data_IF_073369461971
#
_entry.id   IF_073369461971
#
_cell.length_a   1.000
_cell.length_b   1.000
_cell.length_c   1.000
_cell.angle_alpha   90.00
_cell.angle_beta   90.00
_cell.angle_gamma   90.00
#
_symmetry.space_group_name_H-M   'P 1'
#
loop_
_entity.id
_entity.type
_entity.pdbx_description
1 polymer ?
#
# COMPACT_ATOMS: atom_id res chain seq x y z
N UNK A 1 -24.10 -32.45 55.47
CA UNK A 1 -23.80 -32.76 54.34
C UNK A 1 -24.38 -32.44 53.06
N UNK A 2 -25.54 -32.73 52.82
CA UNK A 2 -26.01 -32.77 51.47
C UNK A 2 -26.37 -31.35 50.86
N UNK A 3 -26.85 -30.36 51.69
CA UNK A 3 -26.62 -29.19 51.34
C UNK A 3 -25.39 -28.30 50.77
N UNK A 4 -24.26 -28.41 51.55
CA UNK A 4 -22.93 -27.81 50.73
C UNK A 4 -22.91 -28.82 49.68
N UNK A 5 -22.88 -29.73 49.53
CA UNK A 5 -22.44 -30.67 47.88
C UNK A 5 -23.43 -29.89 46.63
N UNK A 6 -24.72 -29.70 46.98
CA UNK A 6 -25.47 -29.03 45.88
C UNK A 6 -25.08 -27.83 45.58
N UNK A 7 -24.33 -26.85 46.63
CA UNK A 7 -23.77 -25.49 46.20
C UNK A 7 -22.35 -25.46 45.98
N UNK A 8 -21.41 -26.25 45.93
CA UNK A 8 -20.08 -26.38 45.49
C UNK A 8 -20.55 -26.59 43.77
N UNK A 9 -21.35 -28.12 43.64
CA UNK A 9 -21.83 -28.22 42.32
C UNK A 9 -22.77 -26.77 41.26
N UNK A 10 -23.47 -26.08 42.11
CA UNK A 10 -23.77 -25.01 40.92
C UNK A 10 -22.72 -23.89 40.92
N UNK A 11 -21.76 -23.68 41.91
CA UNK A 11 -20.89 -22.80 41.91
C UNK A 11 -19.74 -22.90 40.84
N UNK A 12 -19.66 -24.30 41.20
CA UNK A 12 -18.43 -24.82 39.73
C UNK A 12 -19.26 -24.73 38.18
N UNK A 13 -20.23 -25.22 38.27
CA UNK A 13 -20.87 -25.28 37.01
C UNK A 13 -21.29 -23.56 36.64
N UNK A 14 -21.40 -22.89 37.73
CA UNK A 14 -21.73 -21.04 36.55
C UNK A 14 -20.11 -20.75 37.11
N UNK A 15 -19.02 -21.13 37.64
CA UNK A 15 -18.06 -20.67 36.64
C UNK A 15 -17.27 -21.27 35.57
N UNK A 16 -17.57 -22.50 35.37
CA UNK A 16 -17.46 -23.04 33.76
C UNK A 16 -18.39 -22.90 33.14
N UNK A 17 -19.66 -22.40 33.03
CA UNK A 17 -20.80 -21.33 32.17
C UNK A 17 -20.02 -20.33 32.01
N UNK A 18 -19.46 -19.26 32.74
CA UNK A 18 -18.57 -17.94 32.77
C UNK A 18 -17.47 -18.33 32.09
N UNK A 19 -16.60 -19.39 32.45
CA UNK A 19 -15.35 -19.19 31.40
C UNK A 19 -15.22 -20.30 30.12
N UNK A 20 -16.63 -20.94 29.93
CA UNK A 20 -16.87 -21.25 28.41
C UNK A 20 -17.46 -20.08 27.20
N UNK A 21 -17.70 -18.95 27.63
CA UNK A 21 -17.78 -18.01 26.93
C UNK A 21 -16.80 -16.80 26.78
N UNK A 22 -15.32 -16.98 27.34
CA UNK A 22 -14.51 -16.17 26.77
C UNK A 22 -13.25 -16.45 25.53
N UNK A 23 -13.66 -17.63 24.85
CA UNK A 23 -13.04 -17.56 23.96
C UNK A 23 -14.04 -17.36 22.16
N UNK A 24 -14.66 -16.23 22.46
CA UNK A 24 -15.35 -15.39 21.38
C UNK A 24 -13.86 -14.48 21.18
N UNK A 25 -12.85 -14.30 20.35
CA UNK A 25 -11.76 -12.82 20.29
C UNK A 25 -13.28 -12.25 19.92
N UNK A 26 -12.87 -11.10 21.19
CA UNK A 26 -13.17 -9.21 21.03
C UNK A 26 -13.39 -9.44 20.07
N UNK A 27 -14.49 -9.08 19.20
CA UNK A 27 -14.79 -8.55 17.65
C UNK A 27 -15.15 -7.29 18.52
N UNK A 28 -14.68 -6.23 18.28
CA UNK A 28 -14.90 -4.96 18.32
C UNK A 28 -15.98 -4.33 17.82
N UNK A 29 -16.71 -4.05 19.03
CA UNK A 29 -18.02 -3.59 18.18
C UNK A 29 -17.98 -2.72 17.14
N UNK A 30 -18.50 -2.46 15.51
CA UNK A 30 -18.29 -1.68 14.73
C UNK A 30 -19.48 -1.28 13.98
N UNK A 31 -19.33 0.20 13.82
CA UNK A 31 -20.79 0.86 12.98
C UNK A 31 -20.60 0.23 11.87
N UNK A 32 -22.11 -0.55 11.43
CA UNK A 32 -22.35 -1.00 10.04
C UNK A 32 -23.00 0.20 9.39
N UNK A 33 -22.41 0.75 7.89
CA UNK A 33 -23.14 1.65 7.25
C UNK A 33 -23.66 0.72 6.02
N UNK A 34 -25.05 0.44 6.53
CA UNK A 34 -25.53 -1.19 4.95
C UNK A 34 -25.65 -0.28 3.85
N UNK A 35 -25.08 -1.13 2.81
CA UNK A 35 -25.19 -1.06 1.74
C UNK A 35 -26.60 -0.90 1.18
N UNK A 36 -27.70 -1.65 1.54
CA UNK A 36 -29.01 -1.39 1.42
C UNK A 36 -29.59 -0.04 1.29
N UNK A 37 -28.61 1.05 2.19
CA UNK A 37 -29.48 2.08 2.42
C UNK A 37 -28.63 3.37 1.62
N UNK A 38 -27.57 2.92 1.16
CA UNK A 38 -26.59 3.78 0.46
C UNK A 38 -27.35 4.33 -0.62
N UNK A 39 -26.93 5.78 -0.96
CA UNK A 39 -27.57 6.46 -2.57
C UNK A 39 -26.61 6.31 -3.37
N UNK A 40 -27.09 5.26 -4.58
CA UNK A 40 -25.94 4.91 -5.39
C UNK A 40 -26.48 5.65 -6.65
N UNK A 41 -25.26 5.89 -7.20
CA UNK A 41 -25.20 6.88 -8.82
C UNK A 41 -24.35 5.74 -9.88
N UNK A 42 -24.50 5.90 -10.87
CA UNK A 42 -23.72 5.40 -12.08
C UNK A 42 -24.37 4.57 -12.82
N UNK A 43 -23.81 4.20 -13.76
CA UNK A 43 -24.28 2.86 -14.89
C UNK A 43 -22.60 1.59 -14.90
N UNK A 44 -22.56 0.62 -14.87
CA UNK A 44 -21.79 -0.32 -15.52
C UNK A 44 -21.13 0.00 -17.02
N UNK A 45 -20.32 -0.55 -17.33
CA UNK A 45 -19.64 -0.11 -18.71
C UNK A 45 -20.37 -0.64 -20.30
N UNK A 46 -21.86 -1.33 -19.30
CA UNK A 46 -23.04 -1.81 -20.65
C UNK A 46 -24.03 -0.80 -20.84
N UNK A 47 -23.87 0.37 -19.72
CA UNK A 47 -25.36 0.60 -19.54
C UNK A 47 -26.30 0.51 -18.23
N UNK A 48 -25.90 -0.51 -18.25
CA UNK A 48 -26.78 -0.52 -16.98
C UNK A 48 -26.63 0.31 -15.44
N UNK A 49 -27.91 0.84 -14.82
CA UNK A 49 -27.86 1.21 -13.39
C UNK A 49 -26.68 0.30 -12.48
N UNK A 50 -26.04 0.98 -11.65
CA UNK A 50 -25.76 0.68 -10.43
C UNK A 50 -26.86 0.27 -9.75
N UNK A 51 -26.85 -0.26 -8.81
CA UNK A 51 -28.33 -0.35 -8.29
C UNK A 51 -27.36 -1.27 -7.27
N UNK A 52 -27.89 -1.52 -5.84
CA UNK A 52 -27.82 -2.34 -4.87
C UNK A 52 -28.83 -3.96 -4.84
N UNK A 53 -28.36 -4.90 -5.34
CA UNK A 53 -28.76 -6.32 -5.41
C UNK A 53 -29.20 -7.00 -4.22
N UNK A 54 -30.28 -7.42 -3.77
CA UNK A 54 -30.93 -7.60 -2.61
C UNK A 54 -30.76 -9.42 -2.26
N UNK A 55 -30.11 -9.87 -3.65
CA UNK A 55 -29.85 -11.29 -3.44
C UNK A 55 -28.30 -11.31 -3.80
N UNK A 56 -27.52 -10.80 -3.59
CA UNK A 56 -25.89 -10.89 -3.56
C UNK A 56 -25.33 -9.98 -2.55
N UNK A 57 -26.45 -9.25 -1.60
CA UNK A 57 -26.13 -8.39 -0.62
C UNK A 57 -24.84 -7.32 -0.96
N UNK A 58 -25.05 -6.78 -2.31
CA UNK A 58 -24.22 -5.83 -3.03
C UNK A 58 -24.55 -4.71 -3.55
N UNK A 59 -23.93 -3.91 -3.94
CA UNK A 59 -24.01 -2.97 -4.92
C UNK A 59 -23.59 -2.91 -6.28
N UNK A 60 -24.03 -3.32 -7.08
CA UNK A 60 -23.28 -4.07 -8.25
C UNK A 60 -23.55 -3.43 -9.20
N UNK A 61 -23.26 -3.71 -10.88
CA UNK A 61 -22.90 -3.05 -12.23
C UNK A 61 -22.51 -1.40 -11.94
N UNK A 62 -21.22 -1.93 -11.21
CA UNK A 62 -19.83 -0.60 -11.35
C UNK A 62 -19.48 -0.59 -12.07
N UNK A 63 -19.20 0.50 -12.78
CA UNK A 63 -18.41 1.25 -13.97
C UNK A 63 -17.84 2.20 -13.83
N UNK A 64 -16.93 3.03 -14.41
CA UNK A 64 -16.20 4.27 -14.43
C UNK A 64 -16.81 5.35 -13.39
N UNK A 65 -17.14 5.68 -12.30
CA UNK A 65 -17.40 7.00 -11.47
C UNK A 65 -18.83 6.23 -11.45
N UNK A 66 -18.88 5.47 -10.85
CA UNK A 66 -19.83 4.87 -9.96
C UNK A 66 -19.94 5.25 -8.70
N UNK A 67 -21.21 5.75 -7.64
CA UNK A 67 -20.60 6.12 -6.62
C UNK A 67 -21.75 5.66 -5.44
N UNK A 68 -21.55 5.09 -4.33
CA UNK A 68 -22.27 5.04 -3.25
C UNK A 68 -21.95 5.95 -1.85
N UNK A 69 -22.99 6.67 -1.48
CA UNK A 69 -22.96 6.88 -0.32
C UNK A 69 -23.29 6.81 0.51
N UNK A 70 -22.87 6.64 1.68
CA UNK A 70 -23.45 6.29 2.90
C UNK A 70 -23.37 7.41 3.88
N UNK A 71 -24.58 7.33 4.73
CA UNK A 71 -24.86 8.18 5.65
C UNK A 71 -24.29 7.56 6.88
N UNK A 72 -23.56 8.45 7.72
CA UNK A 72 -23.29 7.74 9.00
C UNK A 72 -24.46 8.40 10.20
N UNK A 73 -25.11 7.16 11.09
CA UNK A 73 -26.22 6.72 11.64
C UNK A 73 -26.42 7.90 12.88
N UNK A 74 -27.67 8.45 13.05
CA UNK A 74 -28.05 8.84 14.62
C UNK A 74 -27.25 8.24 15.30
N UNK A 75 -26.52 8.82 16.67
CA UNK A 75 -25.84 8.22 17.83
C UNK A 75 -24.13 7.75 18.02
N UNK A 76 -23.88 7.61 16.19
CA UNK A 76 -22.42 7.70 16.22
C UNK A 76 -21.99 9.10 16.00
N UNK A 77 -20.62 9.20 17.13
CA UNK A 77 -19.82 10.53 17.00
C UNK A 77 -18.10 9.79 18.20
N UNK A 78 -17.47 10.37 16.89
CA UNK A 78 -15.44 9.87 17.59
C UNK A 78 -14.76 9.82 16.49
N UNK A 79 -13.44 9.03 16.49
CA UNK A 79 -12.72 8.45 15.64
C UNK A 79 -12.36 7.24 14.80
N UNK A 80 -12.63 6.78 13.77
CA UNK A 80 -12.75 5.67 13.15
C UNK A 80 -11.69 5.41 12.32
N UNK A 81 -11.88 4.19 12.07
CA UNK A 81 -10.97 3.72 10.94
C UNK A 81 -12.19 3.14 10.21
N UNK A 82 -12.48 3.57 9.00
CA UNK A 82 -13.12 3.21 8.21
C UNK A 82 -12.51 1.57 7.05
N UNK A 83 -13.58 0.37 7.29
CA UNK A 83 -13.10 -0.63 5.97
C UNK A 83 -14.20 -0.66 5.11
N UNK A 84 -14.08 -1.12 4.15
CA UNK A 84 -15.00 -1.70 2.90
C UNK A 84 -14.58 -2.59 2.97
N UNK A 85 -16.33 -3.47 2.58
CA UNK A 85 -16.99 -4.69 2.48
C UNK A 85 -16.32 -4.71 0.61
N UNK A 86 -15.70 -5.88 0.18
CA UNK A 86 -15.84 -5.47 -1.29
C UNK A 86 -15.54 -7.04 -1.38
N UNK A 87 -16.32 -7.75 -2.52
CA UNK A 87 -16.22 -8.64 -3.24
C UNK A 87 -15.54 -9.43 -3.72
N UNK A 88 -14.64 -10.56 -4.22
CA UNK A 88 -14.00 -11.04 -5.00
C UNK A 88 -14.06 -10.70 -6.95
N UNK A 89 -13.24 -9.80 -7.10
CA UNK A 89 -13.49 -9.55 -8.57
C UNK A 89 -13.53 -10.60 -9.51
N UNK A 90 -13.68 -10.55 -10.45
CA UNK A 90 -13.71 -11.77 -11.66
C UNK A 90 -12.16 -11.98 -11.72
N UNK A 91 -11.48 -11.40 -12.38
CA UNK A 91 -9.72 -11.21 -12.35
C UNK A 91 -9.36 -10.28 -11.69
N UNK A 92 -8.23 -10.58 -11.54
CA UNK A 92 -7.33 -9.55 -10.52
C UNK A 92 -6.54 -8.48 -11.37
N UNK A 93 -6.67 -6.91 -11.39
CA UNK A 93 -6.48 -6.27 -12.41
C UNK A 93 -5.99 -4.98 -11.93
N UNK A 94 -5.48 -4.67 -10.55
CA UNK A 94 -5.20 -3.55 -9.88
C UNK A 94 -5.74 -3.59 -8.47
N UNK A 95 -5.37 -2.55 -7.66
CA UNK A 95 -5.37 -2.85 -6.24
C UNK A 95 -6.25 -1.21 -5.60
N UNK A 96 -6.04 -0.78 -6.61
CA UNK A 96 -6.90 0.58 -6.42
C UNK A 96 -8.15 1.02 -7.18
N UNK A 97 -9.25 -0.50 -6.89
CA UNK A 97 -10.88 -0.01 -7.84
C UNK A 97 -11.58 1.29 -7.09
N UNK A 98 -11.20 2.03 -5.98
CA UNK A 98 -11.82 3.05 -5.53
C UNK A 98 -10.95 4.50 -5.13
N UNK A 99 -11.99 5.49 -4.96
CA UNK A 99 -11.57 6.45 -4.07
C UNK A 99 -12.77 7.03 -2.97
N UNK A 100 -12.36 7.68 -2.28
CA UNK A 100 -13.29 7.81 -1.07
C UNK A 100 -13.15 8.98 -0.35
N UNK A 101 -13.94 9.61 0.03
CA UNK A 101 -13.95 11.01 0.57
C UNK A 101 -15.17 10.99 2.00
N UNK A 102 -15.38 11.64 2.45
CA UNK A 102 -15.67 12.30 3.80
C UNK A 102 -16.04 13.49 3.56
N UNK A 103 -17.66 13.76 3.52
CA UNK A 103 -18.65 14.44 3.33
C UNK A 103 -18.00 15.29 2.19
N UNK A 104 -17.89 16.61 1.62
CA UNK A 104 -17.25 17.22 0.81
C UNK A 104 -15.91 17.55 0.47
N UNK A 105 -15.22 16.63 1.66
CA UNK A 105 -13.82 16.62 1.82
C UNK A 105 -13.05 16.09 0.42
N UNK A 106 -11.66 16.12 0.74
CA UNK A 106 -10.67 15.45 -0.90
C UNK A 106 -10.89 14.22 -0.82
N UNK A 107 -11.13 13.51 -2.18
CA UNK A 107 -11.33 12.08 -2.30
C UNK A 107 -9.42 11.06 -2.08
N UNK A 108 -9.82 10.48 -1.09
CA UNK A 108 -8.47 9.58 -1.45
C UNK A 108 -9.01 8.39 -2.17
N UNK A 109 -7.58 7.74 -2.29
CA UNK A 109 -7.62 6.32 -2.88
C UNK A 109 -6.83 5.38 -2.18
N UNK A 110 -7.41 4.71 -1.67
CA UNK A 110 -6.96 3.41 -0.73
C UNK A 110 -6.05 2.64 -1.33
N UNK A 111 -5.64 2.13 -1.08
CA UNK A 111 -5.25 0.31 -1.39
C UNK A 111 -6.07 -0.68 -1.28
N UNK A 112 -6.49 -1.91 -2.23
CA UNK A 112 -7.72 -2.20 -1.70
C UNK A 112 -7.07 -3.71 -2.69
N UNK A 113 -6.48 -4.29 -1.80
CA UNK A 113 -5.90 -5.78 -2.89
C UNK A 113 -7.50 -6.99 -2.70
N UNK A 114 -8.15 -6.45 -3.19
CA UNK A 114 -9.30 -7.19 -3.09
C UNK A 114 -8.65 -8.66 -4.11
N UNK A 115 -9.10 -9.98 -3.76
CA UNK A 115 -9.09 -11.09 -4.27
C UNK A 115 -9.78 -11.29 -5.45
N UNK A 116 -9.46 -12.31 -6.43
CA UNK A 116 -10.37 -12.84 -7.40
C UNK A 116 -10.84 -13.82 -7.62
N UNK A 117 -11.95 -14.42 -8.11
CA UNK A 117 -12.74 -15.44 -8.33
C UNK A 117 -11.75 -17.14 -8.29
N UNK A 118 -11.50 -18.05 -7.13
CA UNK A 118 -10.47 -18.71 -6.89
C UNK A 118 -11.11 -19.87 -7.84
N UNK A 119 -12.42 -20.11 -7.59
CA UNK A 119 -13.56 -21.04 -8.43
C UNK A 119 -13.32 -20.97 -10.09
N UNK A 120 -13.90 -21.87 -10.44
CA UNK A 120 -13.72 -21.97 -11.91
C UNK A 120 -15.26 -21.29 -12.28
N UNK A 121 -15.93 -21.72 -12.15
CA UNK A 121 -17.61 -21.19 -11.87
C UNK A 121 -17.39 -19.77 -11.42
N UNK A 122 -16.98 -19.13 -10.56
CA UNK A 122 -17.26 -17.88 -10.13
C UNK A 122 -18.30 -17.48 -9.04
N UNK A 123 -18.31 -19.17 -8.48
CA UNK A 123 -19.34 -19.64 -7.35
C UNK A 123 -18.72 -18.62 -5.80
N UNK A 124 -17.79 -18.00 -5.74
CA UNK A 124 -17.27 -17.32 -4.75
C UNK A 124 -16.66 -16.05 -5.07
N UNK A 125 -17.54 -15.21 -5.94
CA UNK A 125 -17.41 -14.30 -6.40
C UNK A 125 -18.17 -13.04 -5.45
N UNK A 126 -18.85 -13.22 -4.98
CA UNK A 126 -19.25 -12.76 -3.74
C UNK A 126 -19.42 -12.85 -2.11
N UNK A 127 -18.12 -13.94 -2.25
CA UNK A 127 -17.27 -14.22 -0.85
C UNK A 127 -16.81 -12.68 -0.27
N UNK A 128 -17.33 -12.09 1.17
CA UNK A 128 -17.09 -10.98 1.34
C UNK A 128 -15.68 -10.51 2.16
N UNK A 129 -14.71 -9.79 1.34
CA UNK A 129 -13.74 -9.40 2.11
C UNK A 129 -13.68 -8.02 2.81
N UNK A 130 -13.09 -7.59 3.93
CA UNK A 130 -12.96 -6.77 4.55
C UNK A 130 -11.53 -6.27 4.22
N UNK A 131 -11.52 -5.03 4.09
CA UNK A 131 -10.40 -4.29 3.60
C UNK A 131 -9.77 -2.83 4.21
N UNK A 132 -9.05 -2.50 5.33
CA UNK A 132 -8.87 -0.78 6.00
C UNK A 132 -8.73 -0.09 4.19
N UNK A 133 -9.30 0.80 4.67
CA UNK A 133 -9.43 2.38 3.41
C UNK A 133 -9.42 3.63 4.22
N UNK A 134 -9.52 4.07 5.07
CA UNK A 134 -9.51 5.46 5.79
C UNK A 134 -8.90 5.42 7.44
N UNK A 135 -7.94 5.49 7.65
CA UNK A 135 -7.76 5.69 9.90
C UNK A 135 -8.07 7.51 9.89
N UNK A 136 -8.10 6.79 11.40
CA UNK A 136 -8.09 8.39 11.76
C UNK A 136 -9.49 9.23 12.33
N UNK A 137 -9.97 8.38 11.16
CA UNK A 137 -11.65 9.45 10.90
C UNK A 137 -12.08 10.35 11.49
N UNK A 138 -12.51 11.54 11.66
CA UNK A 138 -13.34 11.88 12.84
C UNK A 138 -15.09 11.76 12.38
N UNK A 139 -15.76 11.62 12.70
CA UNK A 139 -17.42 11.07 12.38
C UNK A 139 -17.92 11.43 13.08
N UNK A 140 -19.43 12.11 13.13
CA UNK A 140 -20.41 12.33 13.51
C UNK A 140 -21.75 11.72 12.97
N UNK A 141 -22.99 11.60 13.34
CA UNK A 141 -24.37 11.16 12.72
C UNK A 141 -24.64 12.47 11.66
N UNK A 142 -24.99 11.80 10.46
CA UNK A 142 -25.17 12.72 9.22
C UNK A 142 -24.19 13.14 8.41
N UNK A 143 -23.29 12.91 8.65
CA UNK A 143 -21.23 12.75 8.09
C UNK A 143 -22.01 11.80 6.67
N UNK A 144 -21.59 11.95 5.56
CA UNK A 144 -21.60 10.87 4.60
C UNK A 144 -19.95 10.59 4.27
N UNK A 145 -20.30 8.94 3.49
CA UNK A 145 -18.69 8.87 3.65
C UNK A 145 -19.03 8.52 1.71
N UNK A 146 -18.84 8.29 0.89
CA UNK A 146 -18.93 8.68 -0.74
C UNK A 146 -17.73 7.67 -1.75
N UNK A 147 -18.21 6.55 -1.98
CA UNK A 147 -16.88 5.78 -2.52
C UNK A 147 -17.06 5.40 -3.68
N UNK A 148 -16.35 6.27 -4.87
CA UNK A 148 -16.16 6.40 -6.04
C UNK A 148 -15.37 5.00 -6.51
N UNK A 149 -15.86 4.55 -7.85
CA UNK A 149 -15.19 3.60 -8.63
C UNK A 149 -14.17 4.36 -9.43
N UNK A 150 -12.79 3.77 -9.57
CA UNK A 150 -12.20 4.29 -10.54
C UNK A 150 -11.77 3.88 -11.89
N UNK A 151 -11.18 4.51 -13.13
CA UNK A 151 -11.09 3.57 -14.46
C UNK A 151 -10.60 2.98 -14.23
N UNK A 152 -9.82 2.09 -15.70
CA UNK A 152 -8.92 1.18 -15.65
C UNK A 152 -9.32 -0.36 -15.47
N UNK A 153 -10.53 -0.83 -14.87
CA UNK A 153 -11.19 -1.87 -14.76
C UNK A 153 -12.09 -2.74 -15.29
N UNK A 154 -11.80 -2.20 -16.78
CA UNK A 154 -12.34 -2.61 -18.03
C UNK A 154 -11.51 -2.57 -19.32
N UNK A 155 -11.45 -3.87 -20.10
CA UNK A 155 -10.52 -4.00 -21.13
C UNK A 155 -11.83 -4.00 -22.68
N UNK A 156 -11.43 -3.45 -23.53
CA UNK A 156 -12.81 -3.23 -24.21
C UNK A 156 -12.66 -4.70 -25.06
N UNK A 157 -11.76 -5.81 -24.87
CA UNK A 157 -11.87 -7.66 -25.31
C UNK A 157 -12.78 -8.10 -24.54
N UNK A 158 -12.97 -7.51 -23.32
CA UNK A 158 -14.06 -8.16 -22.18
C UNK A 158 -15.30 -7.46 -22.32
N UNK A 159 -16.17 -7.76 -21.96
CA UNK A 159 -17.77 -7.54 -21.63
C UNK A 159 -17.76 -7.31 -20.56
N UNK A 160 -17.05 -8.13 -19.38
CA UNK A 160 -17.61 -7.97 -17.87
C UNK A 160 -16.32 -6.80 -17.35
N UNK A 161 -16.66 -5.69 -16.59
CA UNK A 161 -16.16 -5.16 -15.37
C UNK A 161 -14.80 -5.69 -14.94
N UNK A 162 -13.69 -5.50 -14.71
CA UNK A 162 -13.27 -6.24 -13.16
C UNK A 162 -13.16 -5.71 -12.00
N UNK A 163 -14.10 -4.54 -12.13
CA UNK A 163 -14.20 -4.39 -10.52
C UNK A 163 -15.17 -5.00 -9.63
N UNK A 164 -14.65 -5.32 -8.38
CA UNK A 164 -15.24 -6.06 -7.52
C UNK A 164 -16.65 -5.29 -7.08
N UNK A 165 -17.62 -5.92 -6.62
CA UNK A 165 -19.17 -5.46 -5.87
C UNK A 165 -18.29 -4.75 -4.22
N UNK A 166 -19.25 -3.66 -4.16
CA UNK A 166 -19.24 -3.01 -2.90
C UNK A 166 -20.58 -3.56 -1.53
N UNK A 167 -19.62 -3.77 -0.88
CA UNK A 167 -20.63 -3.96 0.28
C UNK A 167 -21.01 -2.83 1.52
N UNK A 168 -21.34 -2.92 2.36
CA UNK A 168 -21.05 -2.57 3.48
C UNK A 168 -19.95 -1.34 4.07
N UNK A 169 -19.91 -0.33 4.50
CA UNK A 169 -18.81 0.07 5.13
C UNK A 169 -19.06 -0.20 6.43
N UNK A 170 -17.56 -0.17 7.48
CA UNK A 170 -17.55 -0.70 8.82
C UNK A 170 -16.44 0.69 9.33
N UNK A 171 -17.51 0.81 10.24
CA UNK A 171 -16.64 1.98 10.98
C UNK A 171 -15.87 1.64 12.39
N UNK A 172 -14.66 0.78 12.81
CA UNK A 172 -14.05 0.68 13.96
C UNK A 172 -13.39 1.65 14.82
N UNK A 173 -13.62 2.11 16.25
CA UNK A 173 -13.21 2.51 16.76
C UNK A 173 -11.22 2.54 16.35
N UNK A 174 -10.95 3.83 15.95
CA UNK A 174 -9.88 4.32 15.51
C UNK A 174 -8.71 3.24 16.41
N UNK A 175 -7.87 2.94 16.18
CA UNK A 175 -6.78 1.55 16.37
C UNK A 175 -7.01 0.42 16.51
N UNK A 176 -8.69 -0.17 16.57
CA UNK A 176 -8.99 -1.52 16.80
C UNK A 176 -8.42 -2.50 15.81
N UNK A 177 -8.36 -3.86 16.63
CA UNK A 177 -7.27 -4.82 15.68
C UNK A 177 -8.48 -5.55 14.65
N UNK A 178 -8.45 -5.48 13.91
CA UNK A 178 -9.94 -5.53 12.66
C UNK A 178 -9.15 -7.15 12.16
N UNK A 179 -9.81 -7.84 11.92
CA UNK A 179 -9.85 -9.06 11.26
C UNK A 179 -10.19 -8.52 9.62
N UNK A 180 -9.04 -8.44 8.57
CA UNK A 180 -9.16 -8.21 7.47
C UNK A 180 -9.01 -9.36 6.00
N UNK A 181 -9.38 -8.87 5.13
CA UNK A 181 -9.36 -9.78 3.69
C UNK A 181 -10.62 -10.75 3.71
N UNK A 182 -10.61 -11.66 2.56
CA UNK A 182 -12.17 -12.77 2.92
C UNK A 182 -11.60 -13.68 4.03
N UNK A 183 -10.34 -14.18 4.62
CA UNK A 183 -10.44 -15.41 5.84
C UNK A 183 -10.33 -14.43 6.88
N UNK A 184 -10.20 -13.11 7.18
CA UNK A 184 -11.00 -12.41 8.41
C UNK A 184 -9.42 -12.81 8.99
N UNK A 185 -8.09 -12.68 9.09
CA UNK A 185 -6.59 -12.35 9.67
C UNK A 185 -6.68 -11.45 10.36
N UNK A 186 -6.49 -11.05 11.38
CA UNK A 186 -6.12 -9.92 12.02
C UNK A 186 -4.62 -9.49 11.62
N UNK A 187 -4.32 -8.74 11.11
CA UNK A 187 -2.80 -8.66 11.11
C UNK A 187 -1.86 -8.27 12.08
N UNK A 188 -0.71 -8.77 11.89
CA UNK A 188 0.21 -9.03 13.17
C UNK A 188 1.28 -7.47 12.96
N UNK A 189 1.38 -7.29 14.19
CA UNK A 189 2.19 -6.10 13.97
C UNK A 189 3.40 -6.80 14.25
N UNK A 190 4.55 -6.16 13.33
CA UNK A 190 5.99 -6.87 13.38
C UNK A 190 7.04 -6.05 14.32
N UNK A 191 8.05 -6.00 14.56
CA UNK A 191 9.00 -5.79 14.98
C UNK A 191 9.96 -5.32 14.22
N UNK A 192 10.22 -4.15 13.95
CA UNK A 192 11.45 -3.57 13.19
C UNK A 192 12.53 -4.34 13.63
N UNK A 193 13.70 -4.64 13.06
CA UNK A 193 14.82 -5.16 13.02
C UNK A 193 15.70 -4.06 12.63
N UNK A 194 16.89 -3.34 13.19
CA UNK A 194 17.64 -2.14 13.17
C UNK A 194 18.77 -3.51 12.18
N UNK A 195 18.96 -4.56 12.42
CA UNK A 195 20.10 -5.45 11.28
C UNK A 195 19.52 -5.51 10.08
N UNK A 196 18.66 -5.51 9.90
CA UNK A 196 17.77 -5.39 8.12
C UNK A 196 17.27 -4.39 7.67
N UNK A 197 17.96 -4.02 6.49
CA UNK A 197 18.17 -2.77 5.92
C UNK A 197 16.52 -2.67 5.35
N UNK A 198 15.52 -3.36 5.39
CA UNK A 198 14.57 -2.99 4.54
C UNK A 198 13.25 -3.54 5.19
N UNK A 199 13.80 -3.36 6.63
CA UNK A 199 12.64 -3.51 8.35
C UNK A 199 12.48 -2.59 8.13
N UNK A 200 11.07 -2.27 8.44
CA UNK A 200 9.79 -1.17 9.02
C UNK A 200 10.16 0.11 7.56
N UNK A 201 10.36 -0.25 6.55
CA UNK A 201 10.22 0.61 5.30
C UNK A 201 8.51 0.67 5.13
N UNK A 202 8.70 2.18 4.21
CA UNK A 202 7.17 1.84 3.91
C UNK A 202 7.48 2.27 2.09
N UNK A 203 7.27 1.42 1.37
CA UNK A 203 7.51 1.48 -0.15
C UNK A 203 6.16 1.57 -1.02
N UNK A 204 6.10 2.72 -1.83
CA UNK A 204 5.28 2.68 -2.89
C UNK A 204 6.13 2.44 -4.17
N UNK A 205 4.58 1.50 -4.37
CA UNK A 205 5.03 0.78 -5.92
C UNK A 205 3.79 1.35 -7.20
N UNK A 206 4.38 2.10 -7.83
CA UNK A 206 3.87 2.35 -9.28
C UNK A 206 4.11 1.76 -10.20
N UNK A 207 2.89 1.16 -10.74
CA UNK A 207 3.35 0.36 -12.20
C UNK A 207 1.69 -0.51 -12.63
N UNK A 208 1.68 -1.32 -13.95
CA UNK A 208 0.95 -1.85 -14.33
C UNK A 208 1.08 -3.61 -13.69
N UNK A 209 0.42 -4.18 -14.76
CA UNK A 209 0.32 -5.84 -14.49
C UNK A 209 1.18 -6.52 -13.83
N UNK A 210 2.72 -6.26 -14.36
CA UNK A 210 3.92 -6.53 -13.73
C UNK A 210 3.89 -6.63 -12.02
N UNK A 211 3.87 -4.92 -11.59
CA UNK A 211 4.16 -4.41 -10.34
C UNK A 211 2.75 -4.85 -9.59
N UNK A 212 1.43 -5.70 -10.39
CA UNK A 212 0.42 -5.75 -9.83
C UNK A 212 0.52 -7.62 -9.01
N UNK A 213 1.33 -8.24 -10.30
CA UNK A 213 1.09 -9.87 -10.13
C UNK A 213 0.44 -10.61 -10.76
N UNK A 214 -0.15 -10.09 -12.10
CA UNK A 214 -1.62 -10.67 -12.74
C UNK A 214 -1.32 -11.59 -13.01
N UNK A 215 -0.17 -12.21 -13.19
CA UNK A 215 -0.20 -13.75 -13.90
C UNK A 215 0.25 -14.67 -12.24
N UNK A 216 0.40 -14.35 -11.25
CA UNK A 216 0.35 -14.48 -9.76
C UNK A 216 -0.28 -14.16 -8.64
N UNK A 217 -1.49 -14.36 -9.30
CA UNK A 217 -2.88 -13.71 -8.08
C UNK A 217 -2.93 -12.61 -7.45
N UNK A 218 -1.89 -11.89 -7.85
CA UNK A 218 -1.71 -10.35 -6.92
C UNK A 218 -0.11 -10.32 -6.45
N UNK A 219 0.38 -11.79 -6.07
CA UNK A 219 1.64 -11.66 -5.76
C UNK A 219 2.68 -11.06 -6.62
N UNK A 220 3.42 -10.62 -6.23
CA UNK A 220 4.52 -10.11 -6.79
C UNK A 220 5.65 -9.54 -6.01
N UNK A 221 7.07 -9.31 -6.68
CA UNK A 221 8.19 -9.09 -6.02
C UNK A 221 8.15 -7.75 -4.53
N UNK A 222 6.71 -6.55 -4.23
CA UNK A 222 6.33 -6.24 -3.21
C UNK A 222 6.23 -6.95 -1.82
N UNK A 223 5.26 -8.38 -2.49
CA UNK A 223 4.85 -9.22 -1.92
C UNK A 223 5.93 -10.18 -1.09
N UNK A 224 6.62 -10.40 -1.73
CA UNK A 224 7.88 -11.22 -1.48
C UNK A 224 8.39 -10.52 -0.42
N UNK A 225 8.69 -9.43 -0.61
CA UNK A 225 10.09 -8.70 0.44
C UNK A 225 8.88 -8.53 1.75
N UNK A 226 7.61 -8.48 1.15
CA UNK A 226 7.06 -7.99 2.77
C UNK A 226 6.85 -9.63 3.64
N UNK A 227 7.09 -10.53 3.11
CA UNK A 227 6.95 -12.09 3.19
C UNK A 227 8.42 -12.38 3.81
N UNK A 228 9.65 -11.91 3.43
CA UNK A 228 11.28 -11.80 3.80
C UNK A 228 11.66 -10.57 4.85
N UNK A 229 11.00 -9.48 4.94
CA UNK A 229 10.96 -8.85 5.40
C UNK A 229 9.57 -7.91 6.46
N UNK A 230 9.25 -8.63 7.40
CA UNK A 230 7.47 -8.58 7.64
C UNK A 230 7.29 -7.05 8.60
N UNK A 231 8.00 -6.02 8.83
CA UNK A 231 8.12 -4.93 9.05
C UNK A 231 7.97 -3.90 8.13
N UNK A 232 8.47 -4.79 6.51
CA UNK A 232 7.76 -3.69 5.47
C UNK A 232 7.10 -3.12 5.08
N UNK A 233 6.34 -2.34 4.32
CA UNK A 233 4.79 -1.88 4.14
C UNK A 233 5.04 -1.64 2.74
N UNK A 234 4.29 -2.27 1.65
CA UNK A 234 3.92 -2.04 0.69
C UNK A 234 2.82 -1.41 -0.16
N UNK A 235 3.09 -0.84 -0.62
CA UNK A 235 1.47 0.34 -0.87
C UNK A 235 1.64 0.02 -3.00
N UNK A 236 1.07 -1.05 -3.38
CA UNK A 236 0.70 -0.92 -4.71
C UNK A 236 -0.50 -0.26 -4.96
N UNK A 237 0.49 0.74 -5.94
CA UNK A 237 -0.30 1.48 -6.74
C UNK A 237 -0.32 1.29 -8.44
N UNK A 238 -1.59 0.20 -8.67
CA UNK A 238 -1.49 -0.65 -9.56
C UNK A 238 -2.71 -0.89 -10.53
N UNK A 239 -2.77 -0.69 -11.87
CA UNK A 239 -3.53 -0.89 -12.31
C UNK A 239 -3.18 -1.70 -13.70
N UNK A 240 -3.74 -3.00 -14.00
CA UNK A 240 -3.10 -3.75 -14.90
C UNK A 240 -3.22 -2.62 -17.28
N UNK A 241 -2.43 -2.92 -17.44
CA UNK A 241 -2.33 -2.49 -19.14
C UNK A 241 -1.98 -1.19 -18.93
N UNK A 242 -2.24 -0.66 -18.45
CA UNK A 242 -1.38 0.69 -18.06
C UNK A 242 -0.04 1.35 -18.55
N UNK A 243 0.05 2.40 -18.40
CA UNK A 243 1.21 3.12 -19.55
C UNK A 243 1.74 4.56 -18.53
N UNK A 244 3.35 4.64 -18.79
CA UNK A 244 3.81 5.64 -18.50
C UNK A 244 3.59 7.10 -19.12
N UNK A 245 3.52 7.07 -19.96
CA UNK A 245 2.46 8.48 -20.79
C UNK A 245 1.22 8.93 -20.53
N UNK A 246 1.09 9.85 -20.20
CA UNK A 246 0.07 10.10 -19.82
C UNK A 246 -1.15 10.53 -20.37
N UNK A 247 -1.52 9.78 -21.13
CA UNK A 247 -2.75 9.88 -21.95
C UNK A 247 -4.04 9.54 -21.91
N UNK A 248 -4.41 9.33 -20.82
CA UNK A 248 -5.42 8.53 -20.42
C UNK A 248 -5.54 8.80 -18.62
N UNK A 249 -6.61 8.48 -17.94
CA UNK A 249 -6.76 9.03 -16.59
C UNK A 249 -6.39 7.75 -15.89
N UNK A 250 -6.23 7.00 -16.38
CA UNK A 250 -5.02 5.54 -15.84
C UNK A 250 -3.71 5.37 -15.61
N UNK A 251 -3.33 6.13 -16.72
CA UNK A 251 -1.43 6.24 -16.60
C UNK A 251 -0.81 6.76 -15.42
N UNK A 252 0.17 6.55 -15.24
CA UNK A 252 1.22 6.24 -14.17
C UNK A 252 1.34 7.67 -13.55
N UNK A 253 1.11 8.36 -13.86
CA UNK A 253 1.24 10.32 -13.87
C UNK A 253 -0.20 10.87 -13.05
N UNK A 254 -1.40 10.27 -14.21
CA UNK A 254 -2.26 10.80 -13.39
C UNK A 254 -2.69 9.66 -12.01
N UNK A 255 -2.19 8.34 -12.13
CA UNK A 255 -2.59 7.87 -10.75
C UNK A 255 -1.56 8.39 -9.52
N UNK A 256 -0.55 8.90 -9.84
CA UNK A 256 0.13 9.37 -8.83
C UNK A 256 -0.44 10.45 -8.53
N UNK A 257 -0.78 11.21 -9.04
CA UNK A 257 -1.48 12.11 -8.49
C UNK A 257 -1.86 12.31 -7.71
N UNK A 258 -2.96 11.19 -7.69
CA UNK A 258 -4.42 10.74 -6.70
C UNK A 258 -3.40 9.82 -5.51
N UNK A 259 -2.41 9.79 -5.27
CA UNK A 259 -1.93 8.94 -3.56
C UNK A 259 -1.91 10.21 -2.77
N UNK A 260 -1.88 9.87 -1.59
CA UNK A 260 -1.99 10.53 -0.15
C UNK A 260 -0.69 11.43 -0.40
N UNK A 261 -0.47 12.67 -0.09
CA UNK A 261 1.12 13.43 -0.09
C UNK A 261 1.04 13.52 1.17
N UNK A 262 0.50 13.42 2.23
CA UNK A 262 0.94 13.09 3.78
C UNK A 262 1.22 11.81 3.94
N UNK A 263 1.13 10.81 2.85
CA UNK A 263 2.54 9.73 3.29
C UNK A 263 4.36 9.72 3.14
N UNK A 264 4.37 9.13 3.98
CA UNK A 264 5.72 9.11 3.99
C UNK A 264 6.88 7.81 3.73
N UNK A 265 6.45 7.42 2.37
CA UNK A 265 7.79 6.35 2.01
C UNK A 265 8.78 6.68 2.41
N UNK A 266 9.94 5.70 2.41
CA UNK A 266 11.04 5.54 2.67
C UNK A 266 11.55 5.35 0.67
N UNK A 267 10.95 4.60 0.48
CA UNK A 267 11.15 4.10 -1.29
C UNK A 267 9.62 4.31 -2.51
N UNK A 268 10.21 5.27 -3.47
CA UNK A 268 8.96 5.10 -4.91
C UNK A 268 9.27 4.64 -5.72
N UNK A 269 9.31 2.85 -5.83
CA UNK A 269 9.49 2.28 -7.06
C UNK A 269 8.67 2.18 -7.83
N UNK A 270 9.25 2.60 -9.30
CA UNK A 270 8.60 2.71 -10.79
C UNK A 270 8.49 1.64 -11.58
N UNK A 271 7.57 0.77 -11.74
CA UNK A 271 7.40 0.04 -13.24
C UNK A 271 8.02 0.61 -14.42
N UNK A 272 8.71 0.34 -15.27
CA UNK A 272 9.44 0.22 -16.56
C UNK A 272 8.22 -0.39 -17.68
N UNK A 273 7.24 0.63 -18.31
CA UNK A 273 5.94 0.13 -18.54
C UNK A 273 6.16 -0.60 -19.73
N UNK A 274 6.28 -1.86 -20.13
CA UNK A 274 6.24 -2.61 -21.32
C UNK A 274 5.08 -2.70 -22.15
N UNK A 275 3.92 -1.85 -21.27
CA UNK A 275 2.56 -1.66 -22.41
C UNK A 275 3.04 0.05 -23.47
N UNK A 276 3.74 0.81 -22.64
CA UNK A 276 4.34 1.60 -23.94
C UNK A 276 4.97 1.15 -24.99
N UNK A 277 5.70 -0.01 -24.54
CA UNK A 277 6.13 -0.36 -26.04
C UNK A 277 5.44 -1.23 -26.57
N UNK A 278 4.24 -1.73 -26.09
CA UNK A 278 3.53 -2.50 -27.08
C UNK A 278 2.52 -1.72 -27.87
N UNK A 279 2.49 -0.54 -27.33
CA UNK A 279 1.07 0.85 -27.83
C UNK A 279 2.55 1.83 -28.71
N UNK A 280 3.87 1.22 -28.67
CA UNK A 280 4.91 2.50 -29.33
C UNK A 280 4.44 3.66 -28.99
N UNK A 281 4.47 4.07 -27.82
CA UNK A 281 4.56 5.78 -27.11
C UNK A 281 5.79 6.38 -27.73
N UNK A 282 5.49 7.61 -27.79
CA UNK A 282 6.28 8.39 -28.26
C UNK A 282 7.38 8.46 -27.38
N UNK A 283 8.46 8.24 -27.83
CA UNK A 283 9.91 8.44 -26.86
C UNK A 283 9.99 10.00 -26.34
N UNK A 284 9.79 11.01 -27.21
CA UNK A 284 10.36 12.36 -26.91
C UNK A 284 11.63 12.22 -26.81
N UNK A 285 12.47 13.09 -26.16
CA UNK A 285 13.95 13.55 -25.69
C UNK A 285 14.13 13.88 -24.57
N UNK A 286 15.44 13.55 -23.77
CA UNK A 286 15.74 13.61 -22.57
C UNK A 286 15.82 15.11 -22.18
N UNK A 287 15.37 15.94 -21.30
CA UNK A 287 15.08 17.14 -21.41
C UNK A 287 16.75 17.71 -20.75
N UNK A 288 16.65 19.04 -20.81
CA UNK A 288 18.34 19.39 -19.88
C UNK A 288 17.90 20.33 -18.80
N UNK A 289 16.84 20.29 -18.25
CA UNK A 289 16.18 21.05 -17.02
C UNK A 289 15.98 19.94 -15.96
N UNK A 290 15.85 20.28 -15.09
CA UNK A 290 15.25 19.71 -13.82
C UNK A 290 13.67 20.27 -13.54
N UNK A 291 13.55 20.74 -13.83
CA UNK A 291 11.94 21.53 -13.48
C UNK A 291 10.69 20.79 -13.95
N UNK A 292 9.84 20.57 -13.19
CA UNK A 292 8.72 19.92 -13.60
C UNK A 292 7.93 20.65 -14.61
N UNK A 293 7.82 21.26 -14.76
CA UNK A 293 6.45 21.90 -15.68
C UNK A 293 7.30 21.97 -17.19
N UNK A 294 8.89 21.32 -17.47
CA UNK A 294 9.44 21.34 -18.67
C UNK A 294 9.22 19.80 -19.12
N UNK A 295 8.79 19.12 -18.84
CA UNK A 295 8.60 17.67 -18.84
C UNK A 295 7.72 17.42 -19.58
N UNK A 296 7.44 17.23 -21.07
CA UNK A 296 6.46 16.59 -22.02
C UNK A 296 6.25 14.72 -21.19
N UNK A 297 4.81 15.05 -20.74
CA UNK A 297 3.97 13.70 -19.76
C UNK A 297 3.52 12.69 -21.21
N UNK A 298 3.48 13.59 -22.11
CA UNK A 298 3.12 12.71 -23.72
C UNK A 298 4.16 11.62 -23.94
N UNK A 299 5.51 12.08 -23.44
CA UNK A 299 6.63 10.98 -24.18
C UNK A 299 7.31 10.19 -22.88
N UNK A 300 7.87 9.21 -23.67
CA UNK A 300 8.42 8.46 -22.05
C UNK A 300 9.40 8.90 -21.53
N UNK A 301 10.34 9.70 -21.80
CA UNK A 301 11.48 10.54 -21.51
C UNK A 301 10.49 11.61 -20.77
N UNK A 302 9.83 12.36 -20.92
CA UNK A 302 9.08 13.26 -20.14
C UNK A 302 8.45 12.67 -19.51
N UNK A 303 7.21 11.94 -18.76
CA UNK A 303 6.89 10.84 -18.15
C UNK A 303 7.63 9.99 -17.16
N UNK A 304 8.82 10.01 -17.26
CA UNK A 304 9.78 9.23 -16.35
C UNK A 304 10.32 10.71 -15.45
N UNK A 305 10.78 11.72 -15.78
CA UNK A 305 11.44 13.00 -15.46
C UNK A 305 10.26 13.41 -14.65
N UNK A 306 8.85 13.29 -14.77
CA UNK A 306 7.79 14.19 -14.16
C UNK A 306 7.85 13.19 -13.38
N UNK A 307 7.78 11.61 -13.02
CA UNK A 307 7.40 10.76 -11.91
C UNK A 307 8.84 11.34 -10.86
N UNK A 308 9.86 11.37 -11.52
CA UNK A 308 10.85 11.73 -10.83
C UNK A 308 10.82 13.03 -10.35
N UNK A 309 10.52 14.58 -10.63
CA UNK A 309 10.66 15.56 -10.08
C UNK A 309 9.40 15.61 -9.29
N UNK A 310 8.13 14.93 -9.20
CA UNK A 310 6.72 14.82 -8.04
C UNK A 310 7.09 14.16 -7.41
N UNK A 311 8.13 13.01 -7.26
CA UNK A 311 8.10 11.97 -6.05
C UNK A 311 8.80 12.64 -5.37
N UNK A 312 9.80 13.63 -5.77
CA UNK A 312 10.87 13.98 -4.96
C UNK A 312 10.49 14.91 -4.34
N UNK A 313 9.49 16.31 -5.11
CA UNK A 313 9.26 16.98 -4.42
C UNK A 313 7.99 16.78 -3.14
N UNK A 314 7.08 15.75 -3.49
CA UNK A 314 6.05 15.12 -2.96
C UNK A 314 6.55 14.24 -1.50
N UNK A 315 7.18 13.69 -1.75
CA UNK A 315 7.13 12.89 -0.44
C UNK A 315 8.61 12.69 -0.04
N UNK A 316 10.10 13.58 -1.05
CA UNK A 316 11.26 13.57 -0.67
C UNK A 316 11.88 11.90 -0.22
N UNK A 317 11.68 11.35 -1.22
CA UNK A 317 12.03 9.87 -1.23
C UNK A 317 12.85 9.65 -2.31
N UNK A 318 13.92 8.28 -2.20
CA UNK A 318 14.45 8.34 -3.38
C UNK A 318 13.76 7.52 -4.43
N UNK A 319 13.63 7.87 -6.01
CA UNK A 319 13.07 6.84 -6.73
C UNK A 319 14.06 5.90 -6.93
N UNK A 320 13.30 4.91 -7.04
CA UNK A 320 13.50 3.89 -8.05
C UNK A 320 12.72 3.72 -8.95
N UNK A 321 13.71 3.20 -10.66
CA UNK A 321 13.02 2.26 -11.66
C UNK A 321 13.42 0.90 -11.54
N UNK A 322 12.58 -0.14 -12.15
CA UNK A 322 12.78 -1.34 -12.23
C UNK A 322 12.14 -1.35 -14.01
N UNK A 323 13.50 -2.30 -14.87
CA UNK A 323 12.72 -3.01 -15.83
C UNK A 323 12.10 -3.98 -15.71
N UNK A 324 11.65 -5.09 -16.86
CA UNK A 324 11.53 -6.45 -16.77
C UNK A 324 12.88 -7.07 -17.26
N UNK A 325 12.63 -8.42 -17.26
CA UNK A 325 13.94 -9.36 -17.66
C UNK A 325 13.83 -8.89 -19.42
N UNK A 326 14.90 -10.16 -19.93
CA UNK A 326 14.95 -9.19 -21.26
C UNK A 326 13.88 -10.62 -22.00
N UNK A 327 13.12 -9.95 -22.69
CA UNK A 327 12.66 -10.86 -23.93
C UNK A 327 12.84 -10.19 -25.18
N UNK A 328 12.15 -11.19 -26.29
CA UNK A 328 11.58 -10.63 -27.69
C UNK A 328 10.81 -9.77 -27.95
N UNK A 329 11.27 -8.89 -28.11
CA UNK A 329 9.70 -7.26 -28.16
C UNK A 329 9.18 -7.79 -29.38
N UNK A 330 9.58 -8.56 -30.34
CA UNK A 330 9.20 -8.26 -31.95
C UNK A 330 7.86 -9.49 -31.81
N UNK A 331 7.54 -9.97 -30.53
CA UNK A 331 6.40 -10.98 -30.27
C UNK A 331 4.97 -9.87 -29.86
N UNK A 332 5.73 -8.37 -29.24
CA UNK A 332 4.15 -7.64 -28.41
C UNK A 332 4.62 -6.41 -29.32
N UNK A 333 5.54 -5.96 -29.91
CA UNK A 333 5.38 -4.99 -30.75
C UNK A 333 5.76 -4.51 -31.78
N UNK A 334 5.19 -3.78 -33.36
CA UNK A 334 5.84 -3.61 -34.16
C UNK A 334 6.91 -3.37 -34.62
N UNK A 335 8.07 -2.89 -33.37
CA UNK A 335 9.17 -3.10 -33.31
C UNK A 335 10.05 -3.84 -32.46
N UNK A 336 10.58 -4.54 -32.74
CA UNK A 336 11.10 -6.21 -32.08
C UNK A 336 12.38 -5.22 -30.81
N UNK A 337 12.77 -3.82 -30.90
CA UNK A 337 13.92 -3.08 -30.53
C UNK A 337 13.22 -1.96 -29.61
N UNK A 338 11.96 -2.13 -29.28
CA UNK A 338 11.45 -0.89 -28.86
C UNK A 338 11.68 -0.97 -26.90
N UNK A 339 11.33 -1.93 -26.62
CA UNK A 339 11.55 -1.96 -24.98
C UNK A 339 13.15 -1.81 -24.79
N UNK A 340 13.75 -2.35 -25.21
CA UNK A 340 15.49 -2.01 -25.34
C UNK A 340 15.85 -0.81 -25.17
N UNK A 341 15.03 0.05 -26.31
CA UNK A 341 15.46 1.43 -26.15
C UNK A 341 14.45 2.18 -24.95
N UNK A 342 13.97 1.82 -24.48
CA UNK A 342 12.81 2.54 -23.25
C UNK A 342 13.70 1.84 -22.22
N UNK A 343 14.41 0.93 -21.97
CA UNK A 343 15.47 0.75 -21.22
C UNK A 343 16.58 1.39 -21.53
N UNK A 344 17.24 1.65 -22.82
CA UNK A 344 18.53 2.87 -22.81
C UNK A 344 17.93 4.06 -22.04
N UNK A 345 16.52 4.65 -22.83
CA UNK A 345 16.12 5.98 -22.11
C UNK A 345 16.30 6.03 -20.54
N UNK A 346 15.61 4.93 -19.58
CA UNK A 346 15.68 4.74 -18.32
C UNK A 346 17.28 4.88 -17.66
N UNK A 347 18.27 4.40 -18.42
CA UNK A 347 19.55 4.53 -18.22
C UNK A 347 19.90 5.79 -18.48
N UNK A 348 19.86 6.54 -19.32
CA UNK A 348 20.18 8.15 -19.36
C UNK A 348 19.25 8.91 -18.39
N UNK A 349 18.07 8.70 -18.32
CA UNK A 349 17.46 9.22 -16.99
C UNK A 349 18.32 9.07 -15.79
N UNK A 350 18.97 7.86 -15.22
CA UNK A 350 19.82 7.58 -14.29
C UNK A 350 20.40 8.00 -14.36
N UNK A 351 21.57 8.40 -14.78
CA UNK A 351 22.56 9.57 -15.34
C UNK A 351 22.18 10.86 -14.57
N UNK A 352 21.21 11.57 -15.36
CA UNK A 352 21.13 12.87 -15.22
C UNK A 352 20.64 12.81 -13.91
N UNK A 353 19.64 12.24 -13.61
CA UNK A 353 18.78 12.27 -12.41
C UNK A 353 19.73 11.32 -10.66
N UNK A 354 20.35 10.97 -11.38
CA UNK A 354 21.26 10.15 -10.16
C UNK A 354 20.34 9.09 -9.28
N UNK A 355 18.71 8.75 -9.80
CA UNK A 355 18.41 7.55 -9.47
C UNK A 355 19.06 6.38 -9.46
N UNK A 356 18.02 5.51 -8.34
CA UNK A 356 18.61 3.85 -8.47
C UNK A 356 17.87 3.40 -9.87
N UNK A 357 18.65 2.08 -10.63
CA UNK A 357 17.95 1.56 -11.50
C UNK A 357 18.11 0.02 -11.10
N UNK A 358 16.69 -0.85 -10.70
CA UNK A 358 17.06 -2.73 -10.51
C UNK A 358 16.72 -2.68 -12.34
N UNK A 359 18.00 -3.00 -13.60
CA UNK A 359 17.52 -3.55 -14.63
C UNK A 359 17.96 -5.05 -14.75
N UNK A 360 16.93 -5.77 -14.89
CA UNK A 360 16.31 -7.13 -15.06
C UNK A 360 17.00 -7.59 -16.44
N UNK A 361 16.96 -6.12 -17.21
CA UNK A 361 16.77 -6.33 -18.89
C UNK A 361 18.27 -6.59 -19.34
N UNK A 362 19.45 -6.21 -18.69
CA UNK A 362 20.64 -6.52 -18.98
C UNK A 362 21.43 -7.00 -17.91
N UNK A 363 20.59 -7.64 -16.91
CA UNK A 363 21.48 -8.90 -16.25
C UNK A 363 21.65 -10.02 -16.63
N UNK A 364 22.86 -10.04 -16.99
CA UNK A 364 23.91 -10.80 -17.01
C UNK A 364 22.76 -12.57 -16.79
N UNK A 365 22.65 -12.54 -15.77
CA UNK A 365 22.70 -14.16 -15.26
C UNK A 365 20.83 -14.51 -15.67
N UNK A 366 20.27 -13.26 -15.44
CA UNK A 366 18.63 -13.65 -15.84
C UNK A 366 18.45 -13.76 -17.30
N UNK A 367 19.66 -13.23 -18.25
CA UNK A 367 19.62 -12.72 -19.56
C UNK A 367 19.74 -14.24 -19.97
N UNK A 368 21.19 -15.24 -19.11
CA UNK A 368 21.39 -16.00 -19.73
C UNK A 368 20.32 -17.36 -20.20
N UNK A 369 19.50 -17.35 -19.32
CA UNK A 369 18.36 -18.98 -19.05
C UNK A 369 17.37 -18.22 -19.98
N UNK A 370 17.63 -17.12 -20.99
CA UNK A 370 16.25 -16.54 -21.85
C UNK A 370 15.64 -17.78 -22.52
N UNK A 371 14.45 -17.80 -22.65
CA UNK A 371 13.98 -19.12 -23.71
C UNK A 371 14.45 -20.59 -23.25
N UNK A 372 15.02 -20.65 -22.35
CA UNK A 372 15.17 -22.33 -21.13
C UNK A 372 14.07 -22.42 -20.87
N UNK A 373 14.08 -23.80 -20.55
CA UNK A 373 12.93 -24.51 -19.74
C UNK A 373 13.21 -24.49 -18.70
N UNK A 374 14.23 -24.06 -17.52
CA UNK A 374 13.98 -23.56 -16.51
C UNK A 374 13.45 -22.05 -16.91
N UNK A 375 13.47 -21.36 -17.56
CA UNK A 375 12.90 -19.83 -17.69
C UNK A 375 11.09 -19.89 -18.01
N UNK A 376 11.15 -20.81 -18.36
CA UNK A 376 9.30 -20.93 -18.89
C UNK A 376 8.89 -21.56 -16.96
N UNK A 377 9.52 -22.11 -16.59
CA UNK A 377 8.98 -22.67 -15.03
C UNK A 377 8.80 -20.83 -14.28
N UNK A 378 9.65 -20.20 -14.81
CA UNK A 378 9.62 -18.81 -13.92
C UNK A 378 8.10 -18.02 -14.23
N UNK A 379 7.91 -17.72 -16.01
CA UNK A 379 7.31 -16.93 -16.63
C UNK A 379 5.91 -17.67 -17.15
N UNK A 380 5.43 -16.86 -16.99
CA UNK A 380 3.76 -16.81 -17.34
C UNK A 380 3.66 -16.71 -19.38
N UNK A 381 4.04 -15.75 -19.40
CA UNK A 381 4.21 -15.22 -20.80
C UNK A 381 5.78 -14.55 -20.90
N UNK A 382 5.91 -14.09 -21.81
CA UNK A 382 6.95 -13.04 -22.33
C UNK A 382 7.35 -11.75 -21.19
N UNK A 383 6.22 -11.23 -20.72
CA UNK A 383 6.42 -10.22 -20.14
C UNK A 383 6.05 -10.74 -18.28
N UNK A 384 5.28 -11.45 -18.15
CA UNK A 384 4.74 -11.51 -16.97
C UNK A 384 5.24 -12.69 -15.97
N UNK A 385 6.17 -12.56 -14.69
CA UNK A 385 6.34 -13.59 -14.01
C UNK A 385 5.24 -14.50 -13.51
N UNK A 386 5.05 -15.71 -13.17
CA UNK A 386 3.91 -16.51 -12.56
C UNK A 386 5.09 -16.31 -11.31
N UNK A 387 3.78 -16.76 -10.43
CA UNK A 387 4.48 -16.70 -8.43
C UNK A 387 5.71 -17.48 -8.30
N UNK A 388 6.04 -18.74 -8.90
CA UNK A 388 7.17 -18.96 -9.01
C UNK A 388 8.54 -18.05 -9.38
N UNK A 389 8.22 -17.54 -10.20
CA UNK A 389 9.14 -15.98 -11.19
C UNK A 389 9.19 -15.13 -9.95
N UNK A 390 8.29 -14.75 -9.50
CA UNK A 390 8.42 -14.15 -8.37
C UNK A 390 9.13 -13.86 -7.22
N UNK A 391 8.66 -15.55 -6.72
CA UNK A 391 9.00 -15.54 -5.22
C UNK A 391 10.66 -16.34 -5.40
N UNK A 392 11.13 -17.10 -6.38
CA UNK A 392 12.69 -17.79 -6.83
C UNK A 392 13.45 -16.85 -7.52
N UNK A 393 13.11 -15.86 -8.49
CA UNK A 393 13.89 -15.63 -9.70
C UNK A 393 13.44 -13.82 -9.07
N UNK A 394 12.52 -13.08 -9.79
CA UNK A 394 12.62 -11.68 -9.13
C UNK A 394 13.02 -11.42 -8.06
N UNK A 395 12.26 -11.56 -6.98
CA UNK A 395 11.82 -10.90 -5.22
C UNK A 395 13.04 -11.14 -4.71
N UNK A 396 14.16 -12.35 -5.18
CA UNK A 396 15.33 -12.40 -4.68
C UNK A 396 16.66 -11.22 -5.37
N UNK A 397 16.45 -11.28 -6.38
CA UNK A 397 17.17 -10.12 -6.89
C UNK A 397 16.91 -8.21 -6.83
N UNK A 398 15.07 -8.37 -6.39
CA UNK A 398 15.10 -6.91 -5.53
C UNK A 398 15.66 -6.97 -4.35
N UNK A 399 15.17 -8.01 -3.24
CA UNK A 399 15.67 -8.25 -2.48
C UNK A 399 17.19 -7.94 -1.95
N UNK A 400 18.03 -8.72 -2.75
CA UNK A 400 19.61 -8.27 -2.73
C UNK A 400 20.11 -6.69 -3.32
N UNK A 401 19.50 -6.02 -4.76
CA UNK A 401 19.67 -4.69 -5.10
C UNK A 401 18.94 -3.55 -3.94
N UNK A 402 17.82 -3.68 -3.75
CA UNK A 402 17.75 -2.71 -2.58
C UNK A 402 18.00 -2.76 -1.37
N UNK A 403 18.72 -4.17 -0.74
CA UNK A 403 19.80 -3.77 0.34
C UNK A 403 21.07 -3.47 0.29
N UNK A 404 21.27 -3.50 -0.90
CA UNK A 404 22.64 -2.93 -1.52
C UNK A 404 22.79 -1.37 -1.54
N UNK A 405 21.82 -0.79 -2.16
CA UNK A 405 21.53 0.47 -2.39
C UNK A 405 21.05 1.16 -0.91
N UNK A 406 20.24 0.48 -0.68
CA UNK A 406 20.15 0.97 0.93
C UNK A 406 21.09 0.97 1.84
N UNK A 407 22.28 -0.09 1.91
CA UNK A 407 23.34 0.21 3.01
C UNK A 407 24.72 0.96 2.47
N UNK A 408 24.36 1.06 1.08
CA UNK A 408 25.35 2.03 0.63
C UNK A 408 25.18 3.44 0.78
N UNK A 409 23.87 3.82 1.45
CA UNK A 409 23.71 5.32 1.50
C UNK A 409 23.38 5.34 2.83
N UNK A 410 23.38 4.44 3.46
CA UNK A 410 23.36 4.74 5.15
C UNK A 410 24.57 5.39 5.56
N UNK A 411 25.66 4.54 4.31
CA UNK A 411 27.13 4.86 4.85
C UNK A 411 27.96 6.54 4.89
N UNK A 412 26.90 6.76 3.43
CA UNK A 412 27.07 8.07 3.15
C UNK A 412 26.81 9.04 4.02
N UNK A 413 25.42 8.86 4.46
CA UNK A 413 24.66 9.82 5.55
C UNK A 413 25.59 9.95 6.95
N UNK A 414 26.34 8.83 7.46
CA UNK A 414 27.17 8.74 8.27
C UNK A 414 28.22 9.34 8.53
N UNK A 415 28.97 9.70 7.02
CA UNK A 415 30.28 9.43 6.78
C UNK A 415 30.08 11.16 6.63
N UNK A 416 29.08 12.16 6.68
CA UNK A 416 28.79 13.49 6.74
C UNK A 416 28.34 14.03 8.06
N UNK A 417 27.93 13.23 8.59
CA UNK A 417 27.77 13.54 10.18
C UNK A 417 29.08 14.45 10.51
N UNK A 418 29.67 15.46 11.52
CA UNK A 418 31.27 15.89 11.28
C UNK A 418 31.18 15.05 13.09
N UNK A 419 32.01 14.13 12.89
CA UNK A 419 32.87 13.62 13.82
C UNK A 419 33.17 14.43 15.34
N UNK A 420 32.08 14.58 15.82
CA UNK A 420 32.21 14.58 17.34
C UNK A 420 34.02 14.64 17.84
N UNK A 421 34.29 15.66 17.90
CA UNK A 421 35.73 15.75 17.84
C UNK A 421 35.96 15.20 19.38
N UNK A 422 36.80 14.18 20.15
CA UNK A 422 37.53 14.07 21.20
C UNK A 422 38.66 14.67 21.15
N UNK A 423 38.43 16.51 21.44
CA UNK A 423 39.48 16.81 22.42
C UNK A 423 39.27 17.73 23.45
N UNK A 424 38.94 17.01 24.41
CA UNK A 424 39.69 17.17 25.90
C UNK A 424 40.89 17.69 25.77
N UNK A 425 41.37 18.65 25.95
CA UNK A 425 41.97 19.37 26.95
C UNK A 425 42.17 21.36 26.51
N UNK A 426 42.58 21.80 27.74
CA UNK A 426 43.05 23.35 27.77
C UNK A 426 42.44 24.59 27.56
N UNK A 427 41.34 24.76 28.51
CA UNK A 427 40.96 26.05 28.59
C UNK A 427 41.87 26.68 29.57
N UNK A 428 41.97 28.31 29.20
CA UNK A 428 42.59 29.17 30.12
C UNK A 428 41.50 29.62 31.19
N UNK A 429 41.40 30.00 31.91
CA UNK A 429 40.32 30.87 32.85
C UNK A 429 40.63 31.99 32.65
N UNK A 430 39.57 32.69 31.86
CA UNK A 430 38.78 34.44 32.81
C UNK A 430 37.31 34.49 32.02
N UNK A 431 36.83 35.01 33.28
CA UNK A 431 35.95 35.97 33.20
C UNK A 431 34.23 35.68 32.63
N UNK A 432 33.33 35.75 33.90
CA UNK A 432 32.49 35.57 34.03
C UNK A 432 31.13 35.55 33.55
N UNK A 433 30.11 34.87 33.98
CA UNK A 433 28.59 34.77 33.66
C UNK A 433 28.41 33.71 33.51
N UNK A 434 28.34 33.10 34.24
CA UNK A 434 26.92 32.05 34.49
C UNK A 434 25.65 32.11 35.36
N UNK A 435 24.74 32.23 35.02
CA UNK A 435 23.28 32.03 35.81
C UNK A 435 21.98 32.22 35.30
N UNK A 436 21.18 31.81 34.86
CA UNK A 436 19.83 31.88 34.59
C UNK A 436 19.18 31.12 34.24
N UNK A 437 19.55 30.02 33.86
CA UNK A 437 19.07 28.54 32.71
C UNK A 437 18.92 26.89 33.52
N UNK A 438 19.65 27.21 34.97
CA UNK A 438 19.55 25.82 35.42
C UNK A 438 18.85 25.79 37.05
N UNK A 439 17.82 26.86 37.42
CA UNK A 439 17.39 26.32 38.44
C UNK A 439 15.85 26.28 38.10
N UNK A 440 15.29 26.07 36.57
CA UNK A 440 13.58 25.48 37.00
C UNK A 440 13.70 23.77 36.31
N UNK A 441 14.41 23.38 36.03
CA UNK A 441 14.51 21.87 35.87
C UNK A 441 15.21 20.79 37.51
N UNK A 442 15.53 21.84 37.67
CA UNK A 442 15.69 20.64 39.51
C UNK A 442 14.36 20.95 40.42
N UNK A 443 13.24 21.67 40.40
CA UNK A 443 12.25 22.39 40.83
C UNK A 443 10.97 21.04 40.75
N UNK A 444 10.80 20.33 39.38
CA UNK A 444 9.76 19.82 39.47
C UNK A 444 9.90 18.19 39.67
N UNK A 445 11.19 17.77 39.75
CA UNK A 445 11.39 15.95 39.84
C UNK A 445 11.58 15.96 41.26
N UNK A 446 11.43 16.59 42.33
CA UNK A 446 11.40 16.66 44.27
C UNK A 446 10.48 16.84 44.42
N UNK A 447 9.03 17.19 43.51
CA UNK A 447 7.71 17.62 44.21
C UNK A 447 6.47 15.97 44.22
N UNK A 448 7.03 14.84 43.15
CA UNK A 448 6.73 13.71 43.08
C UNK A 448 7.11 12.36 44.10
N UNK A 449 8.47 12.89 44.94
CA UNK A 449 8.85 11.64 45.20
C UNK A 449 8.41 11.81 47.49
N UNK A 450 7.54 12.89 47.94
CA UNK A 450 7.48 13.43 48.68
C UNK A 450 5.78 13.19 48.76
N UNK A 451 5.19 12.20 47.46
CA UNK A 451 3.82 11.97 48.03
C UNK A 451 3.87 10.11 47.97
N UNK A 452 4.52 9.75 47.57
CA UNK A 452 4.71 8.33 48.14
C UNK A 452 5.12 7.57 49.21
N UNK A 453 5.69 8.68 50.27
CA UNK A 453 6.26 8.17 51.46
C UNK A 453 5.13 8.29 52.82
N UNK A 454 3.94 9.08 52.47
CA UNK A 454 3.27 9.37 53.34
C UNK A 454 1.97 8.69 53.56
N UNK A 455 2.13 7.34 52.32
CA UNK A 455 0.96 6.70 53.02
C UNK A 455 1.31 5.04 53.27
N UNK A 456 2.11 5.17 54.04
CA UNK A 456 2.84 4.23 54.69
C UNK A 456 2.97 4.18 56.14
N UNK A 457 2.78 4.58 56.67
CA UNK A 457 2.93 4.96 58.58
C UNK A 457 1.90 5.26 59.11
N UNK A 458 0.44 4.92 58.75
CA UNK A 458 -0.71 4.68 59.37
C UNK A 458 -1.81 3.37 59.39
N UNK A 459 -0.87 2.65 58.94
CA UNK A 459 -1.37 0.87 59.44
C UNK A 459 -0.26 0.53 60.35
N UNK A 460 -0.21 0.64 61.62
CA UNK A 460 0.52 0.13 63.04
C UNK A 460 1.12 0.18 64.04
N UNK A 461 0.73 0.20 64.99
CA UNK A 461 1.26 0.92 66.24
C UNK A 461 1.07 2.31 66.62
#
# INVERSE_FOLDING_TARGET
MKRVRNLVVVVMSLVLVFSMCMVAGAAETYVTLDSAQAVVKGLDYDGNNTVYDEKTDYIVNLGEGSTATYTVPSGVSGTYDIYLEVSRGFVGFGTTPFSISVNDGQAVVPIIEYGFCQKPDYSDRYDRGVFPALKNVALKAGDTITVTTLPGFKLSTYKQSFLPCLGDVRLYPAGAKVAVGYNGVIPKEEKVDPNDPLSGLEIIWLGSSVSYGQSAQGYSMADYLEEKHPALVSYKYTVSATTLVDDNPTSYISRMKAIPTDLRPDLFIVQLSTNDAMFNKPFGALSSSKNIEDFDTQTIYGAMEYIIAYASKTWNCPVVFYSGTYYDSATYSNDGTYYGRMVEAMLDIQKKWGIFVIDLYNNPEMTAIYNTEEYKTYMADGVHPNAHGYSAWWGPVFEKELTAFLTANRQTETAEEPAAADELDDIPKTGSNMTFWWILLAASVLATMALTFNIRKTERG
#
